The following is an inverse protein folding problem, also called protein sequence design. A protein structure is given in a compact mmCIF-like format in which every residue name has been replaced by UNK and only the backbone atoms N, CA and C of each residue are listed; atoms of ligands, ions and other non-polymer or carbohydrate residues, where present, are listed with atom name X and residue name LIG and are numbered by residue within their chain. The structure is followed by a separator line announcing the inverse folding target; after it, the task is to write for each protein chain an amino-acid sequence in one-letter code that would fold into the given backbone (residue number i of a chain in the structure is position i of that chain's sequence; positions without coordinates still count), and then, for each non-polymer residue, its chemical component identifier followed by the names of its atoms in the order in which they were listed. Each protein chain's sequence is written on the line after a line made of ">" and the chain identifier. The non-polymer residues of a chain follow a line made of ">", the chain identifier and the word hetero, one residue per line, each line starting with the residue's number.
data_IF_129486969292
#
_entry.id   IF_129486969292
#
_cell.length_a   1.000
_cell.length_b   1.000
_cell.length_c   1.000
_cell.angle_alpha   90.00
_cell.angle_beta   90.00
_cell.angle_gamma   90.00
#
_symmetry.space_group_name_H-M   'P 1'
#
loop_
_entity.id
_entity.type
_entity.pdbx_description
1 polymer ?
#
# COMPACT_ATOMS: atom_id res chain seq x y z
N UNK A 1 -34.22 -34.57 -14.15
CA UNK A 1 -32.99 -34.78 -14.08
C UNK A 1 -32.53 -36.23 -13.37
N UNK A 2 -31.61 -37.60 -14.39
CA UNK A 2 -31.67 -38.49 -13.88
C UNK A 2 -30.19 -38.92 -13.57
N UNK A 3 -29.50 -38.11 -13.57
CA UNK A 3 -28.47 -38.20 -12.49
C UNK A 3 -27.98 -36.51 -12.10
N UNK A 4 -26.89 -36.63 -11.52
CA UNK A 4 -26.02 -34.73 -11.09
C UNK A 4 -25.08 -35.65 -10.79
N UNK A 5 -23.51 -34.91 -10.90
CA UNK A 5 -21.99 -35.15 -10.60
C UNK A 5 -21.75 -33.96 -10.42
N UNK A 6 -21.35 -33.18 -9.26
CA UNK A 6 -20.43 -31.60 -9.23
C UNK A 6 -18.92 -31.67 -9.85
N UNK A 7 -18.37 -31.55 -10.95
CA UNK A 7 -16.99 -32.04 -11.24
C UNK A 7 -16.15 -30.45 -10.67
N UNK A 8 -16.35 -29.37 -10.15
CA UNK A 8 -15.88 -28.16 -9.46
C UNK A 8 -16.67 -27.85 -8.23
N UNK A 9 -15.92 -27.40 -7.19
CA UNK A 9 -16.32 -26.57 -5.93
C UNK A 9 -14.85 -25.85 -6.43
N UNK A 10 -15.36 -24.30 -6.39
CA UNK A 10 -14.87 -22.95 -6.41
C UNK A 10 -13.33 -23.46 -6.75
N UNK A 11 -12.01 -23.21 -6.12
CA UNK A 11 -10.42 -23.76 -6.75
C UNK A 11 -10.87 -25.03 -7.20
N UNK A 12 -11.35 -25.88 -6.49
CA UNK A 12 -10.80 -27.76 -6.75
C UNK A 12 -11.40 -27.96 -7.62
N UNK A 13 -11.13 -28.78 -8.52
CA UNK A 13 -11.68 -29.68 -9.80
C UNK A 13 -11.38 -31.23 -9.47
N UNK A 14 -12.10 -31.86 -10.48
CA UNK A 14 -11.80 -33.21 -10.27
C UNK A 14 -10.52 -33.99 -10.60
N UNK A 15 -9.34 -33.36 -11.13
CA UNK A 15 -7.96 -33.50 -11.54
C UNK A 15 -7.31 -33.04 -10.56
N UNK A 16 -7.75 -32.13 -9.13
CA UNK A 16 -6.92 -31.67 -8.22
C UNK A 16 -7.07 -32.36 -6.87
N UNK A 17 -6.67 -34.10 -7.55
CA UNK A 17 -6.28 -34.82 -6.11
C UNK A 17 -7.85 -35.23 -6.04
N UNK A 18 -8.76 -35.56 -6.29
CA UNK A 18 -9.87 -36.45 -6.03
C UNK A 18 -9.53 -37.26 -5.04
N UNK A 19 -10.06 -37.43 -3.90
CA UNK A 19 -9.85 -38.50 -3.07
C UNK A 19 -11.26 -39.47 -2.56
N UNK A 20 -11.14 -40.64 -2.57
CA UNK A 20 -12.38 -41.41 -2.02
C UNK A 20 -12.26 -41.56 -0.46
N UNK A 21 -13.44 -41.98 -0.14
CA UNK A 21 -13.58 -42.45 1.39
C UNK A 21 -12.58 -43.23 1.90
N UNK A 22 -12.43 -44.49 1.23
CA UNK A 22 -11.40 -45.45 1.18
C UNK A 22 -10.14 -44.77 1.30
N UNK A 23 -9.58 -43.98 0.64
CA UNK A 23 -7.96 -43.27 0.60
C UNK A 23 -7.87 -43.02 1.96
N UNK A 24 -9.04 -42.21 2.77
CA UNK A 24 -8.87 -41.84 3.76
C UNK A 24 -8.84 -43.25 5.06
N UNK A 25 -9.75 -43.70 4.69
CA UNK A 25 -9.63 -44.72 5.89
C UNK A 25 -8.22 -45.61 5.93
N UNK A 26 -7.82 -45.98 4.88
CA UNK A 26 -6.54 -46.62 4.35
C UNK A 26 -5.20 -45.37 4.92
N UNK A 27 -5.67 -44.21 4.93
CA UNK A 27 -4.00 -43.23 5.44
C UNK A 27 -4.21 -43.05 6.72
N UNK A 28 -5.86 -43.36 7.25
CA UNK A 28 -5.60 -43.29 8.77
C UNK A 28 -5.11 -44.05 9.25
N UNK A 29 -5.62 -45.49 9.23
CA UNK A 29 -4.77 -46.91 9.17
C UNK A 29 -3.54 -46.77 9.28
N UNK A 30 -2.77 -46.58 8.27
CA UNK A 30 -0.91 -46.34 7.97
C UNK A 30 -0.79 -45.61 9.11
N UNK A 31 -1.18 -44.53 9.51
CA UNK A 31 -0.68 -43.64 10.27
C UNK A 31 -0.93 -44.03 11.93
N UNK A 32 -1.89 -44.94 11.99
CA UNK A 32 -2.23 -45.67 13.52
C UNK A 32 -1.45 -46.77 13.82
N UNK A 33 -1.03 -47.37 12.46
CA UNK A 33 -0.31 -48.39 12.76
C UNK A 33 1.18 -48.50 12.18
N UNK A 34 1.39 -47.88 11.28
CA UNK A 34 2.94 -47.72 10.84
C UNK A 34 3.55 -46.45 11.07
N UNK A 35 2.86 -45.43 11.79
CA UNK A 35 3.54 -44.05 12.04
C UNK A 35 3.92 -43.67 10.75
N UNK A 36 3.65 -43.58 9.93
CA UNK A 36 3.94 -43.47 8.60
C UNK A 36 2.59 -41.98 8.01
N UNK A 37 3.01 -40.80 7.80
CA UNK A 37 2.64 -39.39 7.53
C UNK A 37 2.21 -39.20 6.04
N UNK A 38 2.98 -40.17 5.35
CA UNK A 38 2.83 -39.60 3.97
C UNK A 38 2.15 -39.68 3.09
N UNK A 39 0.66 -40.77 2.96
CA UNK A 39 -0.18 -40.90 2.55
C UNK A 39 -1.53 -39.67 3.04
N UNK A 40 -1.49 -39.90 4.67
CA UNK A 40 -2.19 -38.64 4.99
C UNK A 40 -2.06 -37.59 5.18
N UNK A 41 -0.92 -36.46 4.52
CA UNK A 41 -0.36 -35.26 4.00
C UNK A 41 -0.64 -35.66 2.65
N UNK A 42 -1.16 -36.23 1.97
CA UNK A 42 -1.31 -36.57 0.40
C UNK A 42 -2.73 -36.11 0.65
N UNK A 43 -3.86 -37.17 1.83
CA UNK A 43 -5.05 -36.58 1.25
C UNK A 43 -5.72 -35.35 1.77
N UNK A 44 -4.92 -34.79 2.89
CA UNK A 44 -5.30 -33.65 3.35
C UNK A 44 -4.67 -32.60 2.72
N UNK A 45 -5.24 -31.40 2.44
CA UNK A 45 -4.76 -30.53 1.44
C UNK A 45 -5.10 -28.71 2.74
N UNK A 46 -3.59 -28.25 2.53
CA UNK A 46 -3.53 -26.89 3.38
C UNK A 46 -4.65 -26.02 3.09
N UNK A 47 -5.53 -25.27 4.17
CA UNK A 47 -6.41 -24.22 4.03
C UNK A 47 -6.11 -23.29 2.80
N UNK A 48 -4.80 -23.02 3.07
CA UNK A 48 -4.30 -21.84 2.05
C UNK A 48 -4.57 -22.42 0.37
N UNK A 49 -4.83 -23.20 0.16
CA UNK A 49 -5.17 -24.04 -1.25
C UNK A 49 -6.68 -23.24 -1.72
N UNK A 50 -7.70 -23.31 -1.04
CA UNK A 50 -8.99 -22.44 -1.16
C UNK A 50 -8.74 -21.31 -1.19
N UNK A 51 -7.35 -20.62 -0.92
CA UNK A 51 -7.37 -18.56 -0.71
C UNK A 51 -6.61 -18.47 -1.86
N UNK A 52 -6.04 -19.55 -3.01
CA UNK A 52 -5.50 -19.17 -4.09
C UNK A 52 -5.99 -18.37 -5.58
N UNK A 53 -7.13 -17.55 -5.09
CA UNK A 53 -7.98 -17.33 -6.38
C UNK A 53 -8.02 -15.39 -5.40
N UNK A 54 -7.87 -15.33 -4.44
CA UNK A 54 -7.77 -13.89 -3.65
C UNK A 54 -6.00 -13.36 -3.97
N UNK A 55 -6.37 -12.02 -3.79
CA UNK A 55 -4.90 -11.05 -4.12
C UNK A 55 -4.32 -10.92 -2.58
N UNK A 56 -3.07 -11.40 -2.38
CA UNK A 56 -2.50 -11.40 -0.81
C UNK A 56 -1.92 -10.42 -0.78
N UNK A 57 -1.49 -10.12 0.59
CA UNK A 57 -1.34 -9.06 1.23
C UNK A 57 0.13 -10.10 2.53
N UNK A 58 1.23 -9.49 2.47
CA UNK A 58 2.37 -10.00 3.06
C UNK A 58 2.49 -8.97 4.47
N UNK A 59 1.90 -9.61 5.45
CA UNK A 59 2.47 -8.71 6.63
C UNK A 59 3.77 -8.90 7.26
N UNK A 60 4.09 -7.69 8.23
CA UNK A 60 5.26 -8.46 8.95
C UNK A 60 4.98 -9.26 10.13
N UNK A 61 5.56 -10.76 10.31
CA UNK A 61 5.69 -11.00 11.66
C UNK A 61 5.27 -10.30 12.99
N UNK A 62 5.93 -9.23 13.25
CA UNK A 62 5.11 -8.40 15.07
C UNK A 62 3.84 -8.13 14.70
N UNK A 63 3.32 -8.33 13.38
CA UNK A 63 1.98 -7.94 13.43
C UNK A 63 0.88 -8.81 13.32
N UNK A 64 1.13 -10.18 13.16
CA UNK A 64 0.46 -11.13 12.56
C UNK A 64 -0.43 -11.17 14.16
N UNK A 65 0.46 -11.29 15.09
CA UNK A 65 -0.47 -11.75 16.76
C UNK A 65 -1.72 -10.73 16.48
N UNK A 66 -1.32 -9.65 16.67
CA UNK A 66 -2.58 -8.56 16.57
C UNK A 66 -3.46 -8.65 15.42
N UNK A 67 -3.02 -9.29 14.55
CA UNK A 67 -4.79 -9.33 13.19
C UNK A 67 -5.58 -10.27 13.50
N UNK A 68 -4.82 -11.78 14.59
CA UNK A 68 -4.93 -12.71 15.23
C UNK A 68 -6.46 -12.17 16.31
N UNK A 69 -6.03 -11.53 17.16
CA UNK A 69 -6.79 -10.71 18.25
C UNK A 69 -7.88 -9.31 17.44
N UNK A 70 -8.05 -9.41 16.39
CA UNK A 70 -8.79 -8.54 15.24
C UNK A 70 -8.31 -7.22 15.56
N UNK A 71 -7.14 -7.01 15.70
CA UNK A 71 -6.45 -5.85 15.37
C UNK A 71 -6.56 -5.31 14.13
N UNK A 72 -7.17 -3.61 13.37
CA UNK A 72 -6.91 -3.35 12.29
C UNK A 72 -5.65 -3.13 11.68
N UNK A 73 -5.89 -3.79 10.00
CA UNK A 73 -4.91 -4.27 9.72
C UNK A 73 -3.68 -2.52 9.07
N UNK A 74 -2.99 -2.04 9.60
CA UNK A 74 -2.13 -0.78 9.10
C UNK A 74 -1.00 -0.98 8.49
N UNK A 75 -0.89 0.24 7.64
CA UNK A 75 0.27 0.28 6.42
C UNK A 75 1.54 0.33 7.07
N UNK A 76 1.86 0.33 8.06
CA UNK A 76 3.14 -0.15 9.21
C UNK A 76 3.80 -1.57 9.21
N UNK A 77 2.58 -2.18 8.89
CA UNK A 77 2.77 -3.69 9.30
C UNK A 77 2.67 -4.41 8.35
N UNK A 78 2.60 -3.73 7.11
CA UNK A 78 2.44 -4.28 5.77
C UNK A 78 4.22 -4.60 5.00
N UNK A 79 4.31 -5.92 4.89
CA UNK A 79 5.74 -5.63 4.00
C UNK A 79 5.65 -6.13 2.25
N UNK A 80 4.69 -6.29 2.31
CA UNK A 80 4.64 -6.63 0.66
C UNK A 80 2.75 -6.60 0.32
N UNK A 81 2.65 -6.27 -0.99
CA UNK A 81 0.82 -6.04 -1.54
C UNK A 81 1.08 -6.61 -3.07
N UNK A 82 0.24 -7.29 -3.39
CA UNK A 82 0.02 -7.71 -5.04
C UNK A 82 -0.36 -6.68 -5.54
N UNK A 83 -0.32 -6.32 -6.79
CA UNK A 83 -0.69 -5.16 -7.80
C UNK A 83 -2.15 -5.49 -7.91
N UNK A 84 -2.88 -4.29 -8.26
CA UNK A 84 -4.15 -4.09 -8.66
C UNK A 84 -5.46 -4.19 -7.43
N UNK A 85 -4.80 -4.60 -6.40
CA UNK A 85 -5.62 -4.48 -5.10
C UNK A 85 -7.15 -3.02 -5.42
N UNK A 86 -8.27 -3.04 -5.64
CA UNK A 86 -9.10 -2.61 -5.66
C UNK A 86 -9.60 -1.96 -4.03
N UNK A 87 -10.42 -1.01 -4.48
CA UNK A 87 -11.45 -0.63 -2.87
C UNK A 87 -11.95 -1.55 -3.03
N UNK A 88 -12.92 -2.11 -1.75
CA UNK A 88 -13.72 -3.00 -1.14
C UNK A 88 -13.77 -4.01 -1.70
N UNK A 89 -12.74 -4.54 -2.43
CA UNK A 89 -12.07 -6.01 -2.59
C UNK A 89 -11.25 -6.82 -1.74
N UNK A 90 -12.38 -8.37 -1.84
CA UNK A 90 -11.73 -9.54 -0.69
C UNK A 90 -10.49 -9.72 -1.22
N UNK A 91 -9.59 -9.85 0.14
CA UNK A 91 -7.90 -10.06 -0.02
C UNK A 91 -7.79 -11.07 1.39
N UNK A 92 -6.55 -12.13 0.82
CA UNK A 92 -6.51 -12.28 1.94
C UNK A 92 -4.91 -12.32 2.37
N UNK A 93 -4.79 -12.12 3.74
CA UNK A 93 -3.49 -11.75 4.52
C UNK A 93 -2.69 -12.87 4.84
N UNK A 94 -1.18 -12.63 4.09
CA UNK A 94 -0.19 -13.98 4.80
C UNK A 94 0.75 -13.74 5.44
N UNK A 95 1.36 -14.51 5.96
CA UNK A 95 2.69 -14.30 6.95
C UNK A 95 4.05 -14.55 5.51
N UNK A 96 4.83 -14.06 5.92
CA UNK A 96 6.05 -14.59 4.86
C UNK A 96 6.52 -15.67 4.83
N UNK A 97 5.81 -16.90 5.63
CA UNK A 97 5.92 -18.00 5.18
C UNK A 97 5.46 -18.63 4.29
N UNK A 98 3.78 -17.62 3.89
CA UNK A 98 2.47 -18.41 3.19
C UNK A 98 1.36 -18.75 3.79
N UNK A 99 1.38 -18.85 5.64
CA UNK A 99 0.42 -19.30 5.84
C UNK A 99 -0.91 -18.07 6.13
N UNK A 100 -1.97 -18.48 5.58
CA UNK A 100 -3.02 -17.61 6.12
C UNK A 100 -3.50 -16.91 7.14
N UNK A 101 -3.62 -15.75 7.45
CA UNK A 101 -3.85 -15.12 8.75
C UNK A 101 -5.03 -14.91 8.81
N UNK A 102 -5.89 -13.75 7.88
CA UNK A 102 -7.44 -13.60 7.64
C UNK A 102 -7.61 -13.11 6.40
N UNK A 103 -9.11 -12.93 6.26
CA UNK A 103 -9.58 -12.70 5.24
C UNK A 103 -9.69 -11.18 5.57
N UNK A 104 -9.84 -10.18 4.77
CA UNK A 104 -9.99 -9.07 4.64
C UNK A 104 -10.40 -8.43 3.56
N UNK A 105 -11.09 -7.12 3.79
CA UNK A 105 -11.40 -6.55 2.88
C UNK A 105 -10.62 -5.19 2.59
N UNK A 106 -10.41 -5.07 1.82
CA UNK A 106 -9.40 -3.95 1.20
C UNK A 106 -9.97 -2.54 1.49
N UNK A 107 -9.24 -1.55 2.06
CA UNK A 107 -10.04 -0.22 1.83
C UNK A 107 -9.18 0.98 1.47
N UNK A 108 -8.08 0.54 0.75
CA UNK A 108 -7.18 1.13 -0.12
C UNK A 108 -6.73 0.40 -1.52
N UNK A 109 -6.55 1.41 -2.24
CA UNK A 109 -6.02 0.72 -3.79
C UNK A 109 -4.47 0.76 -3.54
N UNK A 110 -3.82 -0.35 -4.76
CA UNK A 110 -2.19 -0.44 -4.64
C UNK A 110 -1.94 0.84 -4.71
N UNK A 111 -2.58 1.97 -5.39
CA UNK A 111 -1.48 2.95 -6.08
C UNK A 111 -1.32 3.69 -4.51
N UNK A 112 -2.58 3.93 -3.88
CA UNK A 112 -2.61 4.96 -2.27
C UNK A 112 -1.80 3.81 -0.98
N UNK A 113 -1.51 2.47 -1.27
CA UNK A 113 -0.86 1.59 0.00
C UNK A 113 0.73 2.04 -0.38
N UNK A 114 1.12 2.22 -2.13
CA UNK A 114 2.21 3.18 -2.31
C UNK A 114 2.70 4.40 -2.01
N UNK A 115 1.85 5.28 -1.81
CA UNK A 115 1.55 6.50 -1.51
C UNK A 115 1.54 7.26 -0.30
N UNK A 116 1.57 6.14 0.61
CA UNK A 116 0.72 6.92 1.64
C UNK A 116 1.70 5.84 2.79
N UNK A 117 1.63 7.34 4.19
CA UNK A 117 2.90 7.03 5.12
C UNK A 117 2.28 6.16 6.25
N UNK A 118 0.66 6.38 6.32
CA UNK A 118 -0.01 6.02 7.55
C UNK A 118 -1.91 5.91 7.08
N UNK A 119 -1.87 4.72 7.82
CA UNK A 119 -3.52 4.84 7.49
C UNK A 119 -3.93 2.61 7.50
N UNK A 120 -5.50 3.04 7.73
CA UNK A 120 -5.86 1.11 7.57
C UNK A 120 -5.98 0.98 6.30
N UNK A 121 -5.69 -0.47 5.83
CA UNK A 121 -5.05 -0.68 4.76
C UNK A 121 -6.47 -1.61 4.62
N UNK A 122 -6.66 -2.52 5.26
CA UNK A 122 -7.74 -3.28 5.48
C UNK A 122 -8.23 -4.11 6.72
N UNK A 123 -10.33 -3.47 6.35
CA UNK A 123 -10.73 -4.32 7.61
C UNK A 123 -10.94 -5.82 8.16
N UNK A 124 -10.55 -6.42 8.62
CA UNK A 124 -10.90 -7.71 8.88
C UNK A 124 -12.30 -8.31 9.01
N UNK A 125 -12.31 -9.51 8.04
CA UNK A 125 -13.74 -9.99 7.63
C UNK A 125 -13.97 -11.10 8.64
N UNK A 126 -12.59 -12.25 8.38
CA UNK A 126 -12.29 -13.48 9.18
C UNK A 126 -11.14 -13.99 9.72
N UNK A 127 -11.05 -14.17 10.64
CA UNK A 127 -9.82 -14.58 11.05
C UNK A 127 -9.66 -16.03 11.10
N UNK A 128 -8.51 -16.49 10.74
CA UNK A 128 -8.07 -18.24 10.72
C UNK A 128 -7.11 -18.45 11.53
N UNK A 129 -6.11 -17.69 11.31
CA UNK A 129 -5.02 -18.39 11.93
C UNK A 129 -5.29 -18.45 13.79
N UNK A 130 -4.73 -19.24 14.37
CA UNK A 130 -4.97 -19.18 15.85
C UNK A 130 -4.28 -18.05 16.90
N UNK A 131 -4.32 -17.76 17.84
CA UNK A 131 -3.90 -16.49 18.71
C UNK A 131 -2.95 -17.34 19.15
N UNK A 132 -1.99 -16.17 19.21
CA UNK A 132 -0.86 -16.52 19.90
C UNK A 132 0.66 -17.62 19.21
N UNK A 133 0.38 -18.21 18.22
CA UNK A 133 1.07 -18.84 17.10
C UNK A 133 2.78 -17.79 16.88
N UNK A 134 2.04 -16.61 17.05
CA UNK A 134 3.43 -15.35 16.89
C UNK A 134 3.42 -15.31 18.25
N UNK A 135 4.10 -14.76 18.84
CA UNK A 135 5.08 -13.62 19.77
C UNK A 135 3.73 -12.20 19.51
N UNK A 136 4.12 -11.83 21.14
CA UNK A 136 2.88 -10.58 20.95
C UNK A 136 3.72 -9.37 21.02
N UNK A 137 4.21 -8.50 19.99
CA UNK A 137 4.98 -7.86 20.08
C UNK A 137 4.76 -6.23 19.96
N UNK A 138 3.03 -6.00 19.88
CA UNK A 138 2.65 -4.71 20.08
C UNK A 138 2.85 -3.85 21.17
N UNK A 139 3.16 -2.40 21.17
CA UNK A 139 3.83 -1.55 22.15
C UNK A 139 5.40 -1.90 22.42
N UNK A 140 5.78 -2.65 21.95
CA UNK A 140 7.35 -2.66 21.44
C UNK A 140 8.33 -1.80 20.70
N UNK A 141 7.22 -1.27 20.03
CA UNK A 141 8.07 -0.12 18.97
C UNK A 141 8.88 1.18 19.39
N UNK A 142 10.08 1.92 18.39
CA UNK A 142 10.79 2.65 19.52
C UNK A 142 9.96 3.93 19.67
N UNK A 143 8.72 4.19 19.22
CA UNK A 143 8.30 5.56 19.60
C UNK A 143 7.27 5.10 21.08
N UNK A 144 6.98 3.75 21.00
CA UNK A 144 5.96 3.14 22.47
C UNK A 144 6.91 2.62 23.33
N UNK A 145 7.80 2.68 23.25
CA UNK A 145 9.15 2.50 24.26
C UNK A 145 9.26 3.86 24.83
N UNK A 146 9.76 4.88 24.15
CA UNK A 146 9.95 6.15 24.39
C UNK A 146 8.79 7.07 25.04
N UNK A 147 7.52 6.31 24.38
CA UNK A 147 6.53 7.38 25.61
C UNK A 147 6.42 6.37 26.83
N UNK A 148 6.43 5.04 27.12
CA UNK A 148 7.00 4.35 28.44
C UNK A 148 8.02 5.09 29.41
N UNK A 149 9.16 4.96 28.97
CA UNK A 149 9.93 5.69 29.72
C UNK A 149 10.49 7.35 29.84
N UNK A 150 9.31 8.13 28.96
CA UNK A 150 9.16 9.41 29.39
C UNK A 150 8.14 9.20 30.25
N UNK A 151 6.96 8.66 30.63
CA UNK A 151 6.02 8.28 31.64
C UNK A 151 6.99 7.94 32.79
N UNK A 152 7.42 6.81 33.01
CA UNK A 152 8.48 6.57 34.25
C UNK A 152 9.29 7.70 34.60
N UNK A 153 9.26 8.63 33.74
CA UNK A 153 10.56 9.93 33.91
C UNK A 153 9.58 10.90 34.25
N UNK A 154 8.39 10.92 34.56
CA UNK A 154 7.40 12.21 35.12
C UNK A 154 6.95 13.18 33.74
N UNK A 155 7.76 13.20 32.75
CA UNK A 155 7.51 14.28 31.51
C UNK A 155 6.45 14.09 30.67
N UNK A 156 5.52 12.64 30.65
CA UNK A 156 4.63 12.60 30.90
C UNK A 156 3.04 12.01 31.38
N UNK A 157 1.93 12.51 31.65
CA UNK A 157 1.01 12.09 32.56
C UNK A 157 1.01 10.36 32.90
N UNK A 158 0.32 9.34 33.39
CA UNK A 158 -0.16 8.31 33.76
C UNK A 158 -0.59 7.53 32.51
N UNK A 159 -1.22 8.58 32.04
CA UNK A 159 -2.25 8.24 30.61
C UNK A 159 -1.52 8.67 29.12
N UNK A 160 -0.46 9.03 29.17
CA UNK A 160 0.36 9.27 28.27
C UNK A 160 0.30 10.59 27.85
N UNK A 161 -0.96 11.45 28.27
CA UNK A 161 -0.78 13.19 27.85
C UNK A 161 0.41 14.00 27.55
N UNK A 162 0.27 14.84 27.14
CA UNK A 162 1.38 16.08 27.39
C UNK A 162 1.27 16.92 28.40
N UNK A 163 2.07 17.42 29.52
CA UNK A 163 2.14 18.00 30.59
C UNK A 163 3.19 19.32 30.21
N UNK A 164 2.95 19.94 31.34
CA UNK A 164 4.32 21.27 31.24
C UNK A 164 5.48 20.59 31.23
N UNK A 165 6.03 19.89 31.55
CA UNK A 165 7.32 18.86 31.50
C UNK A 165 7.07 18.46 30.09
N UNK A 166 6.77 18.16 29.03
CA UNK A 166 6.85 17.88 28.22
C UNK A 166 7.82 18.53 27.11
N UNK A 167 8.52 17.50 26.36
CA UNK A 167 9.54 18.02 25.76
C UNK A 167 8.98 18.91 24.17
N UNK A 168 9.17 19.79 23.84
CA UNK A 168 8.53 20.32 22.69
C UNK A 168 8.54 19.33 21.54
N UNK A 169 9.88 18.61 21.17
CA UNK A 169 10.06 17.95 20.20
C UNK A 169 9.28 16.31 20.20
N UNK A 170 8.40 16.21 21.19
CA UNK A 170 7.54 14.91 21.00
C UNK A 170 6.02 15.67 21.18
N UNK A 171 5.87 16.89 21.48
CA UNK A 171 4.48 17.19 20.89
C UNK A 171 4.59 17.49 19.21
N UNK A 172 5.48 18.15 18.58
CA UNK A 172 5.50 17.97 17.17
C UNK A 172 5.65 16.55 16.71
N UNK A 173 6.00 15.68 17.25
CA UNK A 173 6.34 14.33 16.58
C UNK A 173 5.31 13.60 16.52
N UNK A 174 4.85 13.51 17.62
CA UNK A 174 3.87 12.58 18.05
C UNK A 174 2.18 12.34 17.80
N UNK A 175 2.00 11.66 17.02
CA UNK A 175 0.75 11.85 16.49
C UNK A 175 -0.20 10.83 16.97
N UNK A 176 -1.68 11.19 17.05
CA UNK A 176 -2.18 10.33 18.32
C UNK A 176 -3.39 9.55 17.27
N UNK A 177 -3.13 8.81 16.21
CA UNK A 177 -4.64 8.38 15.18
C UNK A 177 -5.49 7.76 15.62
N UNK A 178 -5.76 7.32 17.09
CA UNK A 178 -6.96 7.51 17.88
C UNK A 178 -7.87 8.47 17.97
N UNK A 179 -6.87 9.93 17.94
CA UNK A 179 -7.88 10.79 18.03
C UNK A 179 -8.48 11.13 16.06
N UNK A 180 -10.12 10.83 15.86
CA UNK A 180 -9.97 11.31 14.51
C UNK A 180 -10.01 12.93 14.55
N UNK A 181 -9.08 13.68 13.98
CA UNK A 181 -9.25 15.24 14.05
C UNK A 181 -10.81 15.64 13.55
N UNK A 182 -11.24 15.97 14.47
CA UNK A 182 -12.64 16.43 14.32
C UNK A 182 -12.41 17.99 13.59
N UNK A 183 -11.71 18.34 12.79
CA UNK A 183 -10.92 19.56 12.00
C UNK A 183 -11.78 20.41 10.97
N UNK A 184 -12.80 19.46 10.82
CA UNK A 184 -14.28 19.87 10.21
C UNK A 184 -15.44 20.77 10.59
N UNK A 185 -15.25 20.99 11.62
CA UNK A 185 -16.23 21.80 12.81
C UNK A 185 -15.73 23.29 13.17
N UNK A 186 -14.95 23.73 12.79
CA UNK A 186 -14.99 25.38 13.88
C UNK A 186 -14.23 26.23 12.71
N UNK A 187 -15.16 26.60 11.70
CA UNK A 187 -15.14 27.57 10.92
C UNK A 187 -16.74 28.15 10.38
N UNK A 188 -16.81 29.19 11.31
CA UNK A 188 -18.08 30.33 10.78
C UNK A 188 -19.18 30.02 10.94
N UNK A 189 -19.55 30.38 12.17
CA UNK A 189 -21.43 30.49 12.14
C UNK A 189 -21.43 31.84 11.36
N UNK A 190 -21.99 32.10 10.24
CA UNK A 190 -23.35 33.00 9.46
C UNK A 190 -22.99 34.39 9.91
N UNK A 191 -23.10 35.15 8.94
CA UNK A 191 -25.07 34.92 7.99
C UNK A 191 -24.56 34.64 6.39
N UNK A 192 -26.22 34.37 5.50
CA UNK A 192 -26.26 34.12 4.87
C UNK A 192 -26.36 34.89 3.53
N UNK A 193 -25.78 34.35 2.54
CA UNK A 193 -26.17 35.83 1.18
C UNK A 193 -27.21 34.98 0.37
N UNK A 194 -28.09 36.08 -0.23
CA UNK A 194 -29.10 35.62 -0.91
C UNK A 194 -28.95 35.19 -2.62
N UNK A 195 -29.25 34.25 -2.81
CA UNK A 195 -29.73 33.81 -4.33
C UNK A 195 -29.83 34.18 -5.36
N UNK A 196 -28.74 34.37 -6.52
CA UNK A 196 -27.68 34.75 -7.65
C UNK A 196 -28.43 36.11 -8.39
N UNK A 197 -27.31 36.27 -8.23
CA UNK A 197 -26.59 37.41 -9.65
C UNK A 197 -25.72 36.45 -10.61
N UNK A 198 -26.42 36.69 -11.77
CA UNK A 198 -25.11 36.09 -13.08
C UNK A 198 -24.14 37.68 -13.18
N UNK A 199 -22.78 37.27 -13.34
CA UNK A 199 -22.05 37.88 -14.07
C UNK A 199 -22.04 37.62 -15.93
N UNK A 200 -22.51 39.10 -15.71
CA UNK A 200 -22.02 39.30 -17.21
C UNK A 200 -21.11 39.01 -18.59
N UNK A 201 -21.04 38.95 -19.56
CA UNK A 201 -20.07 38.69 -20.63
C UNK A 201 -19.25 39.54 -20.94
N UNK A 202 -18.58 39.90 -20.23
CA UNK A 202 -17.29 40.77 -20.14
C UNK A 202 -15.96 40.91 -19.71
N UNK A 203 -16.16 39.98 -18.76
CA UNK A 203 -14.71 39.59 -18.17
C UNK A 203 -13.65 38.21 -19.22
N UNK A 204 -14.56 37.71 -20.23
CA UNK A 204 -13.78 36.49 -21.26
C UNK A 204 -13.10 37.37 -22.52
N UNK A 205 -13.16 38.86 -22.40
CA UNK A 205 -12.51 39.48 -23.54
C UNK A 205 -11.55 39.93 -23.12
N UNK A 206 -10.97 40.25 -21.68
CA UNK A 206 -9.58 40.64 -21.41
C UNK A 206 -8.67 39.66 -21.12
N UNK A 207 -8.76 38.24 -20.95
CA UNK A 207 -7.69 37.66 -21.17
C UNK A 207 -7.23 36.95 -22.27
N UNK A 208 -8.12 36.96 -23.20
CA UNK A 208 -8.34 36.25 -24.82
C UNK A 208 -7.15 37.66 -25.47
N UNK A 209 -7.04 38.99 -24.92
CA UNK A 209 -6.52 39.69 -25.46
C UNK A 209 -4.64 40.18 -25.26
N UNK A 210 -4.78 39.51 -24.02
CA UNK A 210 -3.36 39.20 -23.63
C UNK A 210 -2.21 38.53 -24.28
N UNK A 211 -2.87 36.92 -23.90
CA UNK A 211 -2.47 36.12 -24.93
C UNK A 211 -1.96 35.93 -26.07
N UNK A 212 -2.85 36.90 -26.74
CA UNK A 212 -2.29 37.10 -28.27
C UNK A 212 -1.52 38.10 -28.45
N UNK A 213 -1.27 38.78 -27.72
CA UNK A 213 -0.01 39.87 -27.64
C UNK A 213 1.15 39.30 -27.42
N UNK A 214 1.42 38.62 -26.72
CA UNK A 214 2.54 38.06 -26.02
C UNK A 214 3.30 36.71 -27.35
N UNK A 215 2.17 36.45 -27.96
CA UNK A 215 2.30 35.32 -28.70
C UNK A 215 2.92 36.26 -30.38
N UNK A 216 2.64 37.50 -30.49
CA UNK A 216 2.95 38.25 -31.49
C UNK A 216 4.45 38.70 -31.41
N UNK A 217 4.93 39.00 -30.27
CA UNK A 217 6.61 39.58 -29.98
C UNK A 217 7.30 38.66 -30.25
N UNK A 218 6.89 37.36 -29.92
CA UNK A 218 8.25 36.23 -29.48
C UNK A 218 8.18 35.69 -31.40
N UNK A 219 7.53 36.22 -32.36
CA UNK A 219 7.54 35.76 -33.84
C UNK A 219 8.23 36.82 -34.26
N UNK A 220 8.45 38.21 -33.89
CA UNK A 220 9.19 39.59 -34.77
C UNK A 220 10.52 39.28 -34.84
N UNK A 221 10.94 38.90 -33.22
CA UNK A 221 12.39 38.84 -33.05
C UNK A 221 13.29 37.95 -33.83
N UNK A 222 12.87 36.66 -34.53
CA UNK A 222 13.63 35.84 -35.34
C UNK A 222 13.69 35.92 -36.85
N UNK A 223 13.56 37.37 -37.21
CA UNK A 223 13.74 37.50 -39.07
C UNK A 223 14.92 38.65 -39.11
N UNK A 224 16.22 38.38 -39.50
CA UNK A 224 17.30 38.87 -40.56
C UNK A 224 18.45 40.46 -39.25
N UNK A 225 19.59 39.86 -39.70
CA UNK A 225 20.62 38.77 -40.55
C UNK A 225 21.91 39.72 -39.74
N UNK A 226 23.13 39.16 -39.86
CA UNK A 226 24.75 39.05 -39.43
C UNK A 226 25.37 40.41 -39.69
N UNK A 227 26.22 40.85 -38.74
CA UNK A 227 27.30 41.05 -39.62
C UNK A 227 28.54 40.47 -38.49
N UNK A 228 29.51 40.12 -39.05
CA UNK A 228 30.74 39.47 -38.60
C UNK A 228 31.48 40.47 -37.81
N UNK A 229 32.50 40.33 -36.64
CA UNK A 229 33.82 40.23 -36.87
C UNK A 229 34.51 39.84 -35.53
N UNK A 230 35.16 39.15 -34.96
CA UNK A 230 36.32 38.90 -34.35
C UNK A 230 36.42 38.97 -32.87
N UNK A 231 37.21 37.94 -32.43
CA UNK A 231 38.06 38.27 -30.59
C UNK A 231 37.25 37.11 -29.50
N UNK A 232 37.95 36.01 -29.51
CA UNK A 232 38.08 35.47 -27.93
C UNK A 232 37.43 35.15 -27.09
N UNK A 233 37.83 34.25 -26.31
CA UNK A 233 37.40 34.00 -24.45
C UNK A 233 36.33 32.80 -24.29
N UNK A 234 36.86 31.37 -24.17
CA UNK A 234 36.31 30.57 -23.32
C UNK A 234 35.50 30.63 -23.14
N UNK A 235 35.62 29.28 -22.80
CA UNK A 235 34.58 28.31 -21.61
C UNK A 235 33.28 27.68 -21.92
N UNK A 236 33.38 26.60 -22.36
CA UNK A 236 31.90 25.49 -22.23
C UNK A 236 32.04 24.13 -22.79
N UNK A 237 32.99 23.29 -21.34
CA UNK A 237 33.25 21.97 -21.42
C UNK A 237 31.26 21.25 -21.19
N UNK A 238 31.20 20.49 -22.18
CA UNK A 238 30.12 19.71 -21.78
C UNK A 238 29.28 18.73 -22.76
N UNK A 239 29.53 19.29 -24.20
CA UNK A 239 29.15 18.90 -25.64
C UNK A 239 29.98 17.99 -26.13
N UNK A 240 31.22 17.22 -25.83
CA UNK A 240 32.19 16.46 -26.39
C UNK A 240 31.44 14.65 -25.79
N UNK A 241 30.67 14.56 -24.72
CA UNK A 241 30.65 13.25 -24.19
C UNK A 241 29.74 12.91 -24.67
N UNK A 242 28.65 13.34 -25.74
CA UNK A 242 27.41 12.52 -25.75
C UNK A 242 27.65 12.18 -27.29
N UNK A 243 28.29 12.52 -28.51
CA UNK A 243 28.71 12.30 -29.68
C UNK A 243 29.95 11.46 -30.15
N UNK A 244 30.64 10.81 -28.96
CA UNK A 244 31.78 9.73 -28.74
C UNK A 244 31.13 8.69 -28.26
N UNK A 245 29.67 8.14 -27.62
CA UNK A 245 29.10 7.04 -27.34
C UNK A 245 28.36 6.58 -28.58
N UNK A 246 27.93 6.93 -29.25
CA UNK A 246 27.18 6.68 -30.43
C UNK A 246 28.18 6.68 -31.63
N UNK A 247 29.36 6.48 -31.65
CA UNK A 247 29.84 5.95 -32.90
C UNK A 247 30.66 4.65 -32.35
N UNK A 248 30.57 4.23 -30.75
CA UNK A 248 31.49 2.83 -30.42
C UNK A 248 30.20 1.44 -30.86
N UNK A 249 28.88 1.86 -30.76
CA UNK A 249 28.21 0.43 -30.84
C UNK A 249 28.13 0.49 -32.21
N UNK A 250 28.15 0.96 -33.71
CA UNK A 250 28.36 0.93 -34.77
C UNK A 250 29.22 -0.24 -35.27
N UNK A 251 30.24 0.26 -34.54
CA UNK A 251 31.35 -1.23 -34.81
C UNK A 251 31.73 -2.38 -34.04
N UNK A 252 30.93 -2.85 -33.42
CA UNK A 252 30.48 -3.80 -32.47
C UNK A 252 29.74 -5.22 -33.05
N UNK A 253 28.76 -4.59 -34.12
CA UNK A 253 27.77 -5.15 -34.74
C UNK A 253 27.96 -6.19 -36.52
N UNK A 254 29.56 -5.48 -36.66
CA UNK A 254 30.20 -5.97 -37.99
C UNK A 254 31.24 -6.48 -37.86
N UNK A 255 31.97 -7.39 -37.19
CA UNK A 255 32.42 -8.70 -37.25
C UNK A 255 31.74 -9.90 -36.72
#
# INVERSE_FOLDING_TARGET
>A
MQELRRVRSGVLGERDNLVTMHDVLDAQWQYDHNKDETYLRRVIYPLEKLLVSHKRLVMKDSAVNAICYGAKIMLPGVLRYEDGIEMNQDIVVITTKGEAICIATALMTTAVISTCDHGVVAKIKRVIMERDTYPRKWGLGPKASQKKMMIQKGLLDKHGKANDSTPSDWKKGYVDYRKREDSDSDAAATPAPSAPSTPSAEDLKKEKKKKKKEKKQKLEEAAAPEPAAETDGEVGESAKKKKKKKKKEVEAEAE
#
